data_IF_613155626702
#
_entry.id   IF_613155626702
#
_cell.length_a   1.000
_cell.length_b   1.000
_cell.length_c   1.000
_cell.angle_alpha   90.00
_cell.angle_beta   90.00
_cell.angle_gamma   90.00
#
_symmetry.space_group_name_H-M   'P 1'
#
loop_
_entity.id
_entity.type
_entity.pdbx_description
1 polymer ?
#
# COMPACT_ATOMS: atom_id res chain seq x y z
N UNK A 1 -62.12 48.56 -21.91
CA UNK A 1 -61.59 46.57 -21.17
C UNK A 1 -60.64 46.76 -20.53
N UNK A 2 -60.65 46.45 -18.73
CA UNK A 2 -58.73 46.82 -18.58
C UNK A 2 -58.27 45.48 -18.36
N UNK A 3 -56.98 45.25 -18.70
CA UNK A 3 -56.21 44.56 -18.68
C UNK A 3 -55.45 44.33 -17.62
N UNK A 4 -56.62 43.90 -16.02
CA UNK A 4 -55.53 43.73 -14.98
C UNK A 4 -56.54 42.88 -14.26
N UNK A 5 -57.31 41.85 -15.04
CA UNK A 5 -57.94 40.84 -13.84
C UNK A 5 -57.91 39.29 -14.34
N UNK A 6 -56.27 38.82 -15.08
CA UNK A 6 -55.62 37.69 -15.24
C UNK A 6 -54.41 37.33 -14.48
N UNK A 7 -54.74 37.75 -13.23
CA UNK A 7 -53.44 36.83 -12.90
C UNK A 7 -53.46 36.78 -10.92
N UNK A 8 -54.54 36.45 -10.35
CA UNK A 8 -55.11 35.84 -9.41
C UNK A 8 -55.98 34.26 -9.53
N UNK A 9 -55.34 33.69 -9.77
CA UNK A 9 -55.94 31.72 -9.81
C UNK A 9 -54.93 30.70 -10.62
N UNK A 10 -53.65 30.75 -10.02
CA UNK A 10 -53.21 29.49 -10.36
C UNK A 10 -51.99 29.22 -9.27
N UNK A 11 -51.92 28.41 -9.05
CA UNK A 11 -50.78 27.29 -7.96
C UNK A 11 -50.47 28.05 -6.64
N UNK A 12 -51.08 27.87 -5.75
CA UNK A 12 -50.26 27.57 -5.10
C UNK A 12 -51.05 26.07 -3.67
N UNK A 13 -51.02 25.22 -4.26
CA UNK A 13 -51.65 24.09 -3.84
C UNK A 13 -50.95 22.79 -4.19
N UNK A 14 -50.45 22.13 -5.37
CA UNK A 14 -49.90 21.15 -5.76
C UNK A 14 -48.69 21.04 -5.21
N UNK A 15 -47.27 22.19 -4.32
CA UNK A 15 -46.44 22.09 -4.61
C UNK A 15 -46.30 21.53 -2.93
N UNK A 16 -47.25 22.10 -1.72
CA UNK A 16 -47.15 21.84 0.20
C UNK A 16 -47.29 20.47 0.20
N UNK A 17 -47.24 19.73 -0.48
CA UNK A 17 -47.37 18.02 -0.21
C UNK A 17 -45.97 17.15 -0.27
N UNK A 18 -45.68 17.35 -1.57
CA UNK A 18 -44.55 17.17 -1.90
C UNK A 18 -42.69 17.50 -1.11
N UNK A 19 -43.34 18.89 -0.98
CA UNK A 19 -42.37 19.62 0.00
C UNK A 19 -42.31 19.07 1.56
N UNK A 20 -43.41 19.07 2.11
CA UNK A 20 -43.58 18.39 3.87
C UNK A 20 -43.53 16.99 3.34
N UNK A 21 -43.70 16.35 2.35
CA UNK A 21 -42.93 15.09 2.33
C UNK A 21 -41.16 14.65 2.19
N UNK A 22 -40.81 15.55 1.53
CA UNK A 22 -39.13 15.80 1.42
C UNK A 22 -38.84 16.33 2.51
N UNK A 23 -39.23 17.36 3.49
CA UNK A 23 -38.69 17.90 4.57
C UNK A 23 -38.57 16.44 5.89
N UNK A 24 -40.39 16.17 5.76
CA UNK A 24 -40.12 14.89 6.85
C UNK A 24 -39.13 13.46 6.84
N UNK A 25 -39.33 13.30 5.55
CA UNK A 25 -37.87 12.12 5.15
C UNK A 25 -36.38 13.04 5.08
N UNK A 26 -36.00 14.20 4.87
CA UNK A 26 -35.29 14.80 5.55
C UNK A 26 -34.60 14.95 6.85
N UNK A 27 -36.16 15.58 7.75
CA UNK A 27 -36.14 15.32 9.33
C UNK A 27 -35.85 13.61 9.73
N UNK A 28 -36.15 12.59 9.27
CA UNK A 28 -36.17 11.47 9.61
C UNK A 28 -34.67 10.84 9.54
N UNK A 29 -34.14 11.23 8.06
CA UNK A 29 -32.96 11.17 7.69
C UNK A 29 -31.71 11.95 8.51
N UNK A 30 -32.00 12.46 9.01
CA UNK A 30 -31.17 13.87 9.85
C UNK A 30 -31.72 13.12 11.61
N UNK A 31 -32.20 12.55 11.95
CA UNK A 31 -32.27 11.31 13.38
C UNK A 31 -30.93 10.84 13.18
N UNK A 32 -29.52 11.60 13.36
CA UNK A 32 -28.44 10.94 13.36
C UNK A 32 -28.36 9.38 13.99
N UNK A 33 -27.46 8.73 13.66
CA UNK A 33 -27.66 7.38 14.24
C UNK A 33 -27.42 7.23 15.27
N UNK A 34 -27.68 6.07 16.20
CA UNK A 34 -27.35 6.60 17.64
C UNK A 34 -25.69 6.55 18.00
N UNK A 35 -25.71 7.24 19.49
CA UNK A 35 -24.42 6.76 19.86
C UNK A 35 -23.75 5.44 19.86
N UNK A 36 -22.29 5.60 19.25
CA UNK A 36 -21.91 4.95 18.95
C UNK A 36 -20.60 4.52 19.98
N UNK A 37 -20.01 3.80 20.78
CA UNK A 37 -18.78 3.91 21.63
C UNK A 37 -17.96 2.64 21.37
N UNK A 38 -16.46 3.08 21.26
CA UNK A 38 -15.61 1.40 21.11
C UNK A 38 -15.70 0.82 22.76
N UNK A 39 -16.45 -0.67 22.35
CA UNK A 39 -16.35 -1.63 23.80
C UNK A 39 -15.43 -2.49 24.16
N UNK A 40 -14.74 -2.74 22.76
CA UNK A 40 -13.18 -3.50 22.92
C UNK A 40 -12.48 -3.63 21.79
N UNK A 41 -11.13 -4.03 22.37
CA UNK A 41 -10.36 -4.12 20.79
C UNK A 41 -9.46 -5.63 21.35
N UNK A 42 -9.69 -6.46 19.76
CA UNK A 42 -8.25 -7.51 20.16
C UNK A 42 -7.44 -7.17 18.95
N UNK A 43 -6.51 -7.91 19.37
CA UNK A 43 -5.49 -7.98 18.79
C UNK A 43 -5.41 -9.71 18.30
N UNK A 44 -5.46 -9.65 16.95
CA UNK A 44 -5.34 -11.11 16.34
C UNK A 44 -3.94 -11.33 15.55
N UNK A 45 -3.20 -12.35 15.67
CA UNK A 45 -2.58 -12.84 14.92
C UNK A 45 -2.29 -14.00 14.30
N UNK A 46 -1.81 -14.58 12.97
CA UNK A 46 -1.97 -15.42 12.53
C UNK A 46 -0.70 -15.33 11.31
N UNK A 47 -0.09 -16.89 11.13
CA UNK A 47 0.53 -16.94 10.17
C UNK A 47 -0.38 -16.86 8.79
N UNK A 48 -1.50 -17.03 8.78
CA UNK A 48 -2.58 -16.88 7.10
C UNK A 48 -2.31 -18.37 6.39
N UNK A 49 -1.75 -19.32 7.05
CA UNK A 49 -1.57 -20.73 6.70
C UNK A 49 -0.57 -21.06 5.74
N UNK A 50 0.86 -20.08 5.77
CA UNK A 50 1.99 -19.37 5.27
C UNK A 50 3.25 -18.96 6.62
N UNK A 51 4.48 -18.79 6.21
CA UNK A 51 5.20 -18.36 7.15
C UNK A 51 5.10 -16.20 6.98
N UNK A 52 3.44 -16.30 7.21
CA UNK A 52 3.00 -14.75 7.11
C UNK A 52 3.13 -14.62 9.14
N UNK A 53 3.49 -12.83 8.91
CA UNK A 53 3.48 -12.54 10.70
C UNK A 53 2.30 -11.61 10.73
N UNK A 54 0.97 -11.91 10.46
CA UNK A 54 -0.14 -10.67 10.01
C UNK A 54 -0.72 -10.34 11.30
N UNK A 55 -0.63 -9.31 11.85
CA UNK A 55 -1.46 -8.70 12.95
C UNK A 55 -2.49 -7.61 12.53
N UNK A 56 -3.70 -8.44 13.11
CA UNK A 56 -4.85 -7.53 13.11
C UNK A 56 -5.24 -6.77 14.02
N UNK A 57 -5.93 -5.62 14.35
CA UNK A 57 -6.66 -4.86 15.11
C UNK A 57 -8.26 -5.18 14.66
N UNK A 58 -9.21 -5.76 15.72
CA UNK A 58 -10.40 -5.60 15.91
C UNK A 58 -11.27 -5.14 16.59
N UNK A 59 -11.67 -3.91 16.49
CA UNK A 59 -12.77 -3.12 17.14
C UNK A 59 -14.13 -3.41 17.41
N UNK A 60 -14.88 -3.64 18.60
CA UNK A 60 -15.80 -3.88 19.13
C UNK A 60 -16.68 -2.79 19.36
N UNK A 61 -17.83 -2.43 18.60
CA UNK A 61 -18.76 -1.48 18.73
C UNK A 61 -19.76 -1.76 20.31
N UNK A 62 -20.62 -0.59 21.10
CA UNK A 62 -21.44 -0.79 21.12
C UNK A 62 -22.90 -1.52 20.70
N UNK A 63 -22.78 -1.10 19.15
CA UNK A 63 -23.81 -2.02 18.36
C UNK A 63 -23.59 -3.25 18.50
N UNK A 64 -24.17 -4.19 18.43
CA UNK A 64 -24.40 -5.31 18.74
C UNK A 64 -24.39 -5.78 16.88
N UNK A 65 -23.22 -6.74 16.83
CA UNK A 65 -23.01 -7.30 15.31
C UNK A 65 -21.97 -6.27 14.83
N UNK A 66 -21.76 -4.96 15.35
CA UNK A 66 -21.37 -4.52 14.33
C UNK A 66 -19.43 -4.15 14.81
N UNK A 67 -18.58 -4.51 14.26
CA UNK A 67 -17.42 -4.44 14.49
C UNK A 67 -16.26 -3.78 13.19
N UNK A 68 -15.11 -3.81 13.42
CA UNK A 68 -14.37 -3.48 12.14
C UNK A 68 -12.77 -4.52 12.32
N UNK A 69 -12.07 -4.02 10.91
CA UNK A 69 -10.51 -4.44 11.11
C UNK A 69 -10.26 -3.97 10.60
N UNK A 70 -8.70 -3.87 10.97
CA UNK A 70 -7.42 -3.00 10.27
C UNK A 70 -6.50 -4.05 10.55
N UNK A 71 -5.43 -3.86 8.97
CA UNK A 71 -3.55 -4.48 9.31
C UNK A 71 -2.56 -3.75 10.12
N UNK A 72 -2.14 -3.92 10.93
CA UNK A 72 -1.08 -3.82 11.88
C UNK A 72 0.31 -4.28 11.39
N UNK A 73 0.08 -5.11 10.34
CA UNK A 73 1.04 -5.89 9.57
C UNK A 73 2.78 -5.25 9.68
N UNK A 74 3.45 -5.50 10.39
CA UNK A 74 5.17 -5.14 10.10
C UNK A 74 5.84 -6.61 10.48
N UNK A 75 6.69 -6.93 9.27
CA UNK A 75 6.72 -8.43 9.81
C UNK A 75 8.55 -8.20 10.42
N UNK A 76 9.00 -7.33 10.35
CA UNK A 76 10.57 -7.48 11.09
C UNK A 76 10.42 -7.01 12.73
N UNK A 77 9.13 -6.09 13.22
CA UNK A 77 9.25 -5.72 14.43
C UNK A 77 7.36 -5.97 15.21
N UNK A 78 7.28 -7.46 14.45
CA UNK A 78 5.67 -7.74 14.92
C UNK A 78 6.05 -7.51 16.22
N UNK A 79 6.23 -7.94 16.92
CA UNK A 79 5.99 -8.36 18.68
C UNK A 79 6.08 -6.81 19.10
N UNK A 80 6.71 -5.57 19.02
CA UNK A 80 7.10 -3.94 19.62
C UNK A 80 5.11 -3.92 18.84
N UNK A 81 4.75 -4.40 17.84
CA UNK A 81 3.77 -3.41 16.86
C UNK A 81 2.57 -4.29 17.44
N UNK A 82 2.52 -5.43 18.11
CA UNK A 82 1.52 -6.27 19.37
C UNK A 82 1.56 -5.54 20.39
N UNK A 83 2.73 -5.34 21.18
CA UNK A 83 2.90 -5.03 22.58
C UNK A 83 2.15 -3.28 22.25
N UNK A 84 2.58 -2.57 21.59
CA UNK A 84 1.92 -0.80 21.32
C UNK A 84 0.02 -0.84 20.87
N UNK A 85 -0.12 -2.09 20.42
CA UNK A 85 -1.33 -2.08 20.23
C UNK A 85 -2.53 -2.29 21.69
N UNK A 86 -1.59 -3.35 22.10
CA UNK A 86 -2.15 -4.09 23.04
C UNK A 86 -2.15 -3.26 24.82
N UNK A 87 -1.38 -2.46 24.81
CA UNK A 87 -0.66 -1.66 26.06
C UNK A 87 -0.74 -0.25 26.04
N UNK A 88 -0.72 0.32 24.75
CA UNK A 88 -0.55 1.14 24.72
C UNK A 88 -2.46 1.90 23.73
N UNK A 89 -2.38 1.44 22.73
CA UNK A 89 -3.41 1.92 21.89
C UNK A 89 -4.92 1.37 22.41
N UNK A 90 -5.21 -0.02 22.83
CA UNK A 90 -6.29 -0.53 23.24
C UNK A 90 -7.07 0.29 24.68
N UNK A 91 -6.66 0.13 25.65
CA UNK A 91 -6.84 0.95 27.12
C UNK A 91 -6.79 2.71 26.61
N UNK A 92 -6.05 3.18 25.43
CA UNK A 92 -6.70 4.33 24.89
C UNK A 92 -7.78 4.33 24.42
N UNK A 93 -8.15 3.50 23.44
CA UNK A 93 -9.48 3.47 22.00
C UNK A 93 -10.63 3.48 23.46
N UNK A 94 -11.12 1.90 24.29
CA UNK A 94 -12.19 2.02 24.87
C UNK A 94 -12.83 3.35 25.38
N UNK A 95 -14.29 2.92 25.08
CA UNK A 95 -15.27 4.39 25.69
C UNK A 95 -15.18 5.30 24.29
N UNK A 96 -14.22 5.35 23.94
CA UNK A 96 -14.75 6.22 22.52
C UNK A 96 -15.40 6.08 21.38
N UNK A 97 -16.04 7.19 21.13
CA UNK A 97 -16.62 7.15 19.68
C UNK A 97 -15.84 7.11 18.31
N UNK A 98 -16.12 5.99 17.79
CA UNK A 98 -15.63 5.20 16.45
C UNK A 98 -16.03 5.91 15.09
N UNK A 99 -17.52 6.89 15.35
CA UNK A 99 -17.61 7.90 14.31
C UNK A 99 -16.05 9.19 14.02
N UNK A 100 -15.39 9.69 15.30
CA UNK A 100 -14.71 10.54 14.82
C UNK A 100 -13.19 10.09 14.51
N UNK A 101 -13.00 9.80 13.15
CA UNK A 101 -12.02 9.31 12.67
C UNK A 101 -11.04 10.16 12.42
N UNK A 102 -10.61 11.43 11.96
CA UNK A 102 -9.98 12.31 11.69
C UNK A 102 -9.62 12.69 13.89
N UNK A 103 -10.38 12.72 14.32
CA UNK A 103 -9.86 13.03 15.57
C UNK A 103 -8.96 12.11 15.97
N UNK A 104 -9.69 10.76 16.22
CA UNK A 104 -8.53 9.63 16.83
C UNK A 104 -7.36 9.33 16.04
N UNK A 105 -7.17 9.57 14.70
CA UNK A 105 -6.22 9.42 14.07
C UNK A 105 -5.01 10.47 14.13
N UNK A 106 -5.78 11.87 14.53
CA UNK A 106 -4.54 12.60 14.86
C UNK A 106 -4.00 12.95 16.38
N UNK A 107 -5.32 12.01 17.19
CA UNK A 107 -5.17 12.25 18.47
C UNK A 107 -4.07 10.87 19.11
N UNK A 108 -4.26 10.13 17.87
CA UNK A 108 -3.08 8.59 18.11
C UNK A 108 -2.30 8.91 17.89
N UNK A 109 -1.64 9.81 16.23
CA UNK A 109 -0.43 10.07 15.97
C UNK A 109 0.24 10.84 17.11
N UNK A 110 -0.28 12.81 18.32
CA UNK A 110 0.27 13.12 18.48
C UNK A 110 0.64 12.49 19.81
N UNK A 111 -0.47 11.17 20.77
CA UNK A 111 -0.48 11.02 21.70
C UNK A 111 0.95 10.50 22.50
N UNK A 112 1.51 9.77 21.60
CA UNK A 112 3.03 9.47 22.05
C UNK A 112 4.16 10.49 21.98
N UNK A 113 4.09 11.74 22.05
CA UNK A 113 4.42 12.73 21.99
C UNK A 113 5.92 12.52 20.57
N UNK A 114 6.80 11.59 20.48
CA UNK A 114 7.22 11.01 19.37
C UNK A 114 6.79 10.58 18.59
N UNK A 115 6.67 10.80 17.49
CA UNK A 115 5.88 10.64 16.29
C UNK A 115 6.57 10.05 15.02
N UNK A 116 6.02 9.01 14.57
CA UNK A 116 6.25 8.23 13.21
C UNK A 116 7.43 7.01 13.10
N UNK A 117 7.43 6.76 12.44
CA UNK A 117 8.10 5.37 12.71
C UNK A 117 7.21 4.30 12.05
N UNK A 118 8.19 2.89 11.68
CA UNK A 118 7.33 2.19 11.00
C UNK A 118 6.43 1.29 12.43
N UNK A 119 6.55 1.29 13.48
CA UNK A 119 5.79 0.62 14.57
C UNK A 119 4.95 1.27 15.30
N UNK A 120 4.48 3.09 15.15
CA UNK A 120 3.50 3.60 15.40
C UNK A 120 2.36 3.81 13.63
N UNK A 121 3.12 4.03 13.19
CA UNK A 121 2.20 4.45 12.38
C UNK A 121 1.58 2.99 11.93
N UNK A 122 1.91 1.79 12.00
CA UNK A 122 1.52 0.46 11.68
C UNK A 122 0.19 0.18 13.15
N UNK A 123 0.21 0.93 14.28
CA UNK A 123 -1.05 1.01 15.00
C UNK A 123 -1.45 2.17 14.54
N UNK A 124 -1.57 2.86 14.35
CA UNK A 124 -2.18 3.87 13.79
C UNK A 124 -2.78 3.63 12.68
N UNK A 125 -2.27 2.97 11.95
CA UNK A 125 -3.00 2.49 10.43
C UNK A 125 -4.32 1.48 10.42
N UNK A 126 -3.53 0.53 11.71
CA UNK A 126 -4.56 -0.76 12.44
C UNK A 126 -5.88 -0.03 12.52
N UNK A 127 -5.93 0.98 13.89
CA UNK A 127 -6.91 1.39 13.96
C UNK A 127 -7.81 2.52 13.23
N UNK A 128 -7.16 3.39 12.28
CA UNK A 128 -7.59 3.87 11.00
C UNK A 128 -8.72 3.45 10.24
N UNK A 129 -8.02 2.10 9.74
CA UNK A 129 -8.62 0.88 8.60
C UNK A 129 -9.76 0.40 9.61
N UNK A 130 -9.77 0.17 11.04
CA UNK A 130 -11.06 -0.84 11.72
C UNK A 130 -11.75 0.34 11.56
N UNK A 131 -11.67 1.63 11.79
CA UNK A 131 -12.54 2.73 12.00
C UNK A 131 -13.21 3.42 10.87
N UNK A 132 -12.71 2.92 9.78
CA UNK A 132 -13.33 3.66 8.18
C UNK A 132 -14.21 1.92 8.13
N UNK A 133 -13.52 1.01 8.19
CA UNK A 133 -14.69 -0.43 7.73
C UNK A 133 -16.08 -0.86 8.61
N UNK A 134 -15.84 -0.03 10.15
CA UNK A 134 -16.84 0.55 11.20
C UNK A 134 -17.81 1.21 10.30
N UNK A 135 -17.16 2.63 9.92
CA UNK A 135 -18.43 3.62 9.14
C UNK A 135 -18.66 3.40 8.02
N UNK A 136 -18.42 2.11 7.42
CA UNK A 136 -18.55 1.93 6.03
C UNK A 136 -19.53 0.49 6.03
N UNK A 137 -19.61 -0.25 7.13
CA UNK A 137 -20.10 -1.15 7.59
C UNK A 137 -21.91 -0.35 8.06
N UNK A 138 -21.57 0.29 8.68
CA UNK A 138 -22.72 0.94 9.51
C UNK A 138 -23.61 1.68 8.38
N UNK A 139 -22.98 1.90 7.49
CA UNK A 139 -23.44 3.06 6.23
C UNK A 139 -24.15 1.64 5.18
N UNK A 140 -23.91 0.48 5.44
CA UNK A 140 -24.10 -0.55 4.13
C UNK A 140 -23.78 -0.38 3.26
N UNK A 141 -22.62 0.08 2.85
CA UNK A 141 -21.88 0.48 1.69
C UNK A 141 -20.31 -0.46 1.99
N UNK A 142 -19.75 -0.48 0.91
CA UNK A 142 -17.94 -0.61 0.20
C UNK A 142 -17.99 0.70 0.59
N UNK A 143 -16.59 0.63 1.35
CA UNK A 143 -15.79 2.18 1.82
C UNK A 143 -15.61 2.94 0.47
N UNK A 144 -15.55 2.27 -0.52
CA UNK A 144 -15.06 3.03 -1.15
C UNK A 144 -16.47 4.19 -1.98
N UNK A 145 -17.32 3.94 -1.87
CA UNK A 145 -18.48 4.90 -2.15
C UNK A 145 -18.66 5.78 -0.96
N UNK A 146 -17.55 6.12 0.20
CA UNK A 146 -17.66 6.66 1.02
C UNK A 146 -16.67 8.16 0.79
N UNK A 147 -15.56 6.96 0.36
CA UNK A 147 -14.56 8.44 -0.07
C UNK A 147 -14.32 8.90 -1.64
N UNK A 148 -16.14 8.59 -2.14
CA UNK A 148 -16.74 9.50 -3.18
C UNK A 148 -16.83 8.99 -4.36
N UNK A 149 -17.05 6.88 -4.31
CA UNK A 149 -17.37 6.19 -5.19
C UNK A 149 -16.24 6.31 -6.05
N UNK A 150 -17.03 5.07 -6.90
CA UNK A 150 -15.52 4.78 -8.02
C UNK A 150 -15.36 5.59 -8.83
N UNK A 151 -13.84 5.70 -9.96
CA UNK A 151 -13.30 6.48 -10.58
C UNK A 151 -13.19 5.62 -11.43
N UNK A 152 -12.82 4.39 -11.00
CA UNK A 152 -12.16 3.22 -12.15
C UNK A 152 -13.30 1.90 -11.87
N UNK A 153 -13.50 1.10 -12.81
CA UNK A 153 -13.96 -0.11 -13.23
C UNK A 153 -13.36 -1.40 -12.14
N UNK A 154 -11.51 -0.99 -12.33
CA UNK A 154 -11.29 -2.08 -11.54
C UNK A 154 -9.56 -2.08 -11.16
N UNK A 155 -9.13 -2.14 -10.38
CA UNK A 155 -7.50 -1.91 -9.96
C UNK A 155 -6.92 -2.48 -10.94
N UNK A 156 -5.58 -2.00 -11.39
CA UNK A 156 -4.65 -2.20 -12.48
C UNK A 156 -3.36 -3.23 -11.76
N UNK A 157 -3.35 -3.66 -11.57
CA UNK A 157 -2.11 -4.64 -10.93
C UNK A 157 -0.72 -4.71 -11.77
N UNK A 158 0.56 -4.88 -11.11
CA UNK A 158 1.59 -5.40 -12.29
C UNK A 158 2.19 -6.82 -11.45
N UNK A 159 2.24 -7.74 -12.27
CA UNK A 159 3.14 -9.54 -11.45
C UNK A 159 4.42 -9.05 -11.17
N UNK A 160 4.98 -10.23 -10.51
CA UNK A 160 6.61 -10.20 -10.34
C UNK A 160 6.76 -11.38 -10.81
N UNK A 161 7.93 -11.12 -11.63
CA UNK A 161 8.36 -11.60 -12.47
C UNK A 161 10.27 -11.84 -12.46
N UNK A 162 10.73 -12.43 -12.83
CA UNK A 162 12.10 -12.33 -13.23
C UNK A 162 12.58 -13.91 -13.60
N UNK A 163 13.98 -13.77 -13.39
CA UNK A 163 15.00 -15.21 -13.32
C UNK A 163 16.43 -14.93 -13.32
N UNK A 164 16.91 -16.36 -13.29
CA UNK A 164 18.41 -15.91 -13.12
C UNK A 164 19.24 -16.04 -14.55
N UNK A 165 18.16 -16.21 -15.44
CA UNK A 165 19.49 -15.99 -17.02
C UNK A 165 18.33 -14.90 -18.00
N UNK A 166 18.73 -14.23 -18.63
CA UNK A 166 17.96 -12.85 -19.50
C UNK A 166 16.81 -14.17 -20.18
N UNK A 167 17.24 -15.05 -20.85
CA UNK A 167 15.89 -16.37 -21.19
C UNK A 167 14.67 -16.46 -20.50
N UNK A 168 15.38 -16.72 -19.10
CA UNK A 168 14.03 -16.93 -18.12
C UNK A 168 13.29 -15.80 -17.70
N UNK A 169 13.68 -14.73 -18.14
CA UNK A 169 12.86 -13.23 -17.87
C UNK A 169 12.35 -13.45 -18.61
N UNK A 170 12.98 -13.23 -20.21
CA UNK A 170 11.56 -13.47 -21.14
C UNK A 170 10.62 -14.37 -21.17
N UNK A 171 11.07 -15.59 -20.62
CA UNK A 171 9.89 -16.83 -20.29
C UNK A 171 8.75 -16.13 -19.27
N UNK A 172 9.18 -16.03 -18.36
CA UNK A 172 8.40 -15.77 -17.00
C UNK A 172 7.32 -14.25 -17.62
N UNK A 173 7.88 -12.89 -18.31
CA UNK A 173 7.20 -12.03 -18.99
C UNK A 173 6.50 -12.80 -19.57
N UNK A 174 6.84 -13.73 -20.65
CA UNK A 174 5.86 -14.09 -21.40
C UNK A 174 4.44 -14.71 -20.88
N UNK A 175 4.55 -15.94 -19.78
CA UNK A 175 3.89 -16.16 -19.03
C UNK A 175 2.91 -15.09 -18.07
N UNK A 176 3.07 -14.29 -17.53
CA UNK A 176 2.83 -13.03 -17.18
C UNK A 176 1.66 -12.54 -18.30
N UNK A 177 2.15 -12.56 -19.78
CA UNK A 177 0.99 -11.96 -20.54
C UNK A 177 0.37 -12.86 -21.10
N UNK A 178 0.44 -13.81 -20.67
CA UNK A 178 -0.72 -15.24 -21.07
C UNK A 178 -1.85 -14.97 -19.86
N UNK A 179 -1.55 -15.04 -18.80
CA UNK A 179 -2.37 -14.69 -17.84
C UNK A 179 -3.18 -13.49 -17.85
N UNK A 180 -3.02 -12.74 -18.86
CA UNK A 180 -3.32 -11.24 -18.97
C UNK A 180 -2.82 -9.83 -18.49
N UNK A 181 -1.76 -9.91 -17.31
CA UNK A 181 -1.28 -9.28 -16.85
C UNK A 181 -0.48 -8.23 -18.07
N UNK A 182 -0.53 -6.63 -17.92
CA UNK A 182 0.16 -5.67 -18.88
C UNK A 182 1.07 -5.02 -18.43
N UNK A 183 1.66 -4.72 -16.65
CA UNK A 183 2.80 -4.81 -16.34
C UNK A 183 3.53 -5.63 -15.30
N UNK A 184 4.69 -5.61 -15.49
CA UNK A 184 5.47 -6.83 -14.81
C UNK A 184 6.47 -6.47 -14.04
N UNK A 185 7.07 -6.89 -12.95
CA UNK A 185 8.08 -6.15 -11.86
C UNK A 185 9.47 -7.18 -12.88
N UNK A 186 10.42 -6.99 -13.29
CA UNK A 186 11.37 -8.27 -13.69
C UNK A 186 12.48 -8.15 -12.43
N UNK A 187 12.60 -8.85 -12.46
CA UNK A 187 13.65 -9.26 -10.95
C UNK A 187 14.87 -10.20 -11.64
N UNK A 188 16.35 -9.94 -11.26
CA UNK A 188 17.21 -10.81 -12.04
C UNK A 188 18.20 -11.59 -11.15
N UNK A 189 18.21 -12.62 -10.80
CA UNK A 189 19.13 -13.31 -10.12
C UNK A 189 18.28 -13.67 -8.87
N UNK A 190 18.98 -13.95 -7.60
CA UNK A 190 18.52 -13.67 -6.50
C UNK A 190 18.80 -13.00 -5.54
N UNK A 191 17.50 -12.46 -4.51
CA UNK A 191 16.85 -11.18 -3.95
C UNK A 191 16.87 -10.13 -4.98
N UNK A 192 16.49 -8.77 -4.06
CA UNK A 192 16.31 -8.07 -4.62
C UNK A 192 17.68 -7.46 -5.57
N UNK A 193 18.70 -7.17 -5.03
CA UNK A 193 19.45 -7.13 -5.52
C UNK A 193 20.15 -7.58 -7.20
N UNK A 194 19.92 -8.52 -7.38
CA UNK A 194 19.58 -9.71 -8.93
C UNK A 194 21.12 -9.58 -9.00
N UNK A 195 21.89 -9.01 -9.24
CA UNK A 195 23.23 -9.39 -10.45
C UNK A 195 24.46 -8.57 -9.40
N UNK A 196 24.24 -7.92 -8.14
CA UNK A 196 25.15 -6.70 -7.54
C UNK A 196 25.79 -8.12 -6.97
N UNK A 197 25.77 -9.28 -6.75
CA UNK A 197 26.73 -9.92 -5.57
C UNK A 197 27.33 -10.85 -5.79
N UNK A 198 28.23 -10.41 -5.33
CA UNK A 198 29.83 -11.32 -4.94
C UNK A 198 29.80 -12.61 -4.41
N UNK A 199 29.70 -13.72 -4.83
CA UNK A 199 30.04 -15.02 -4.39
C UNK A 199 31.10 -15.34 -3.67
N UNK A 200 31.35 -15.86 -2.28
CA UNK A 200 32.34 -16.04 -1.49
C UNK A 200 33.77 -16.33 -2.02
N UNK A 201 34.59 -15.89 -2.54
CA UNK A 201 36.12 -16.05 -2.96
C UNK A 201 35.94 -15.51 -4.31
N UNK A 202 34.64 -14.97 -4.53
CA UNK A 202 34.91 -14.22 -6.38
C UNK A 202 35.54 -12.74 -5.80
N UNK A 203 35.76 -11.98 -7.19
CA UNK A 203 36.26 -10.60 -6.72
C UNK A 203 38.01 -10.55 -5.76
N UNK A 204 38.15 -9.29 -5.43
CA UNK A 204 39.07 -8.55 -4.68
C UNK A 204 38.01 -8.26 -3.47
N UNK A 205 38.99 -9.12 -2.25
CA UNK A 205 38.47 -8.72 -0.84
C UNK A 205 39.27 -8.29 0.32
N UNK A 206 38.76 -7.59 1.59
CA UNK A 206 40.14 -7.07 2.38
C UNK A 206 40.33 -8.51 3.23
N UNK A 207 42.00 -8.71 3.31
CA UNK A 207 42.32 -9.48 3.98
C UNK A 207 41.66 -9.97 5.18
N UNK A 208 41.32 -11.39 5.57
CA UNK A 208 40.39 -11.47 6.89
C UNK A 208 38.89 -11.13 7.03
N UNK A 209 38.90 -10.26 5.90
CA UNK A 209 37.51 -9.67 5.95
C UNK A 209 36.14 -10.47 5.60
N UNK A 210 34.93 -9.67 5.48
CA UNK A 210 33.39 -10.84 5.53
C UNK A 210 33.73 -11.42 4.01
N UNK A 211 33.38 -13.10 4.07
CA UNK A 211 33.67 -13.97 3.08
C UNK A 211 32.35 -14.67 2.89
N UNK A 212 31.12 -14.15 3.14
CA UNK A 212 29.82 -14.03 2.22
C UNK A 212 29.66 -13.50 1.56
N UNK A 213 28.77 -13.73 0.80
CA UNK A 213 28.17 -13.04 -0.75
C UNK A 213 27.99 -11.83 -0.02
N UNK A 214 28.36 -10.45 -0.96
CA UNK A 214 28.90 -9.41 -1.15
C UNK A 214 28.17 -8.65 -1.93
N UNK A 215 27.25 -7.61 -1.53
CA UNK A 215 27.08 -6.57 -2.67
C UNK A 215 27.87 -6.09 -3.01
N UNK A 216 27.87 -5.61 -5.14
CA UNK A 216 28.89 -5.06 -5.10
C UNK A 216 27.71 -3.99 -6.18
N UNK A 217 27.90 -2.53 -6.07
CA UNK A 217 26.97 -1.73 -6.47
C UNK A 217 27.08 -1.54 -8.30
N UNK A 218 28.61 -1.32 -8.45
CA UNK A 218 28.70 -1.12 -9.90
C UNK A 218 28.92 -2.31 -10.59
N UNK A 219 28.99 -3.41 -10.16
CA UNK A 219 28.38 -4.67 -10.71
C UNK A 219 26.96 -4.97 -11.07
N UNK A 220 26.12 -4.42 -10.27
CA UNK A 220 25.16 -4.15 -10.18
C UNK A 220 24.29 -3.45 -11.39
N UNK A 221 24.83 -1.97 -11.65
CA UNK A 221 24.57 -1.14 -12.61
C UNK A 221 25.00 -1.52 -13.88
N UNK A 222 25.91 -2.84 -13.57
CA UNK A 222 26.15 -3.10 -14.97
C UNK A 222 25.37 -4.08 -15.89
N UNK A 223 25.28 -4.89 -14.63
CA UNK A 223 24.46 -5.95 -15.20
C UNK A 223 22.85 -5.91 -15.47
N UNK A 224 21.88 -5.53 -14.82
CA UNK A 224 20.88 -4.92 -14.80
C UNK A 224 20.25 -4.60 -16.17
N UNK A 225 20.70 -3.37 -16.96
CA UNK A 225 20.58 -3.18 -18.20
C UNK A 225 20.77 -3.86 -19.64
N UNK A 226 21.75 -4.59 -19.42
CA UNK A 226 21.64 -5.54 -20.44
C UNK A 226 20.46 -6.74 -20.37
N UNK A 227 20.23 -7.08 -19.19
CA UNK A 227 18.37 -7.58 -19.16
C UNK A 227 17.27 -6.90 -19.60
N UNK A 228 17.53 -5.86 -19.37
CA UNK A 228 16.20 -5.35 -20.05
C UNK A 228 16.69 -4.69 -21.54
N UNK A 229 18.08 -4.76 -22.36
CA UNK A 229 17.64 -4.91 -23.80
C UNK A 229 17.17 -6.08 -23.96
N UNK A 230 18.02 -7.54 -23.40
CA UNK A 230 17.74 -8.81 -24.26
C UNK A 230 15.99 -8.81 -24.27
N UNK A 231 15.26 -8.41 -22.60
CA UNK A 231 13.79 -8.63 -22.50
C UNK A 231 12.95 -7.79 -23.88
N UNK A 232 13.74 -6.43 -23.96
CA UNK A 232 13.46 -5.72 -25.38
C UNK A 232 13.46 -6.09 -26.58
N UNK A 233 14.53 -6.76 -26.75
CA UNK A 233 14.94 -7.10 -27.81
C UNK A 233 14.20 -8.06 -28.57
N UNK A 234 13.70 -9.02 -27.41
CA UNK A 234 12.48 -10.01 -27.87
C UNK A 234 11.53 -10.06 -27.93
N UNK A 235 10.68 -9.11 -26.86
CA UNK A 235 9.32 -8.79 -26.98
C UNK A 235 8.41 -7.58 -26.96
N UNK A 236 10.06 -6.61 -27.35
CA UNK A 236 9.39 -5.15 -27.87
C UNK A 236 8.55 -4.36 -27.01
N UNK A 237 8.08 -3.29 -27.01
CA UNK A 237 7.99 -2.06 -26.05
C UNK A 237 6.37 -2.05 -25.82
N UNK A 238 5.62 -3.66 -26.35
CA UNK A 238 4.29 -3.79 -25.49
C UNK A 238 4.20 -4.33 -24.09
N UNK A 239 4.36 -5.07 -23.80
CA UNK A 239 4.74 -5.07 -22.30
C UNK A 239 5.22 -3.60 -21.64
N UNK A 240 4.53 -3.61 -20.44
CA UNK A 240 4.88 -2.33 -19.45
C UNK A 240 6.08 -3.02 -18.25
N UNK A 241 7.10 -2.76 -18.65
CA UNK A 241 8.45 -3.66 -17.56
C UNK A 241 8.44 -2.52 -16.27
N UNK A 242 8.78 -2.66 -15.39
CA UNK A 242 9.51 -2.55 -14.08
C UNK A 242 10.47 -2.97 -13.57
N UNK A 243 11.09 -2.28 -12.29
CA UNK A 243 12.60 -2.83 -11.83
C UNK A 243 12.47 -2.23 -10.68
N UNK A 244 12.79 -3.32 -9.50
CA UNK A 244 13.01 -2.65 -8.58
C UNK A 244 14.48 -2.97 -7.52
N UNK A 245 14.95 -1.54 -7.17
CA UNK A 245 16.46 -1.67 -6.57
C UNK A 245 16.44 -1.78 -4.97
N UNK A 246 15.45 -1.45 -5.04
CA UNK A 246 15.14 -1.60 -3.15
C UNK A 246 16.08 -0.78 -2.37
N UNK A 247 16.40 0.34 -2.80
CA UNK A 247 16.68 1.34 -2.05
C UNK A 247 18.48 0.81 -1.59
N UNK A 248 19.09 -0.12 -2.49
CA UNK A 248 20.48 -0.06 -2.63
C UNK A 248 21.84 0.67 -3.36
N UNK A 249 21.36 1.63 -3.80
CA UNK A 249 21.72 2.28 -4.67
C UNK A 249 22.51 3.54 -3.97
N UNK A 250 23.79 3.90 -4.35
CA UNK A 250 24.22 5.73 -3.76
C UNK A 250 23.83 6.27 -4.74
N UNK A 251 23.97 7.58 -4.66
CA UNK A 251 23.78 8.32 -4.84
C UNK A 251 23.78 8.65 -6.47
N UNK A 252 25.07 8.82 -6.67
CA UNK A 252 25.85 8.66 -8.30
C UNK A 252 25.44 7.56 -8.93
N UNK A 253 25.36 6.46 -8.28
CA UNK A 253 25.37 5.16 -9.19
C UNK A 253 23.55 4.98 -8.87
N UNK A 254 22.69 5.39 -8.58
CA UNK A 254 21.63 6.06 -8.82
C UNK A 254 20.84 6.97 -9.99
N UNK A 255 21.61 7.98 -10.18
CA UNK A 255 21.65 8.69 -11.33
C UNK A 255 22.32 7.68 -12.52
N UNK A 256 23.38 6.81 -12.64
CA UNK A 256 23.70 6.55 -13.73
C UNK A 256 23.15 5.50 -13.96
N UNK A 257 22.10 4.68 -13.31
CA UNK A 257 21.74 3.64 -13.15
C UNK A 257 20.16 3.98 -13.87
N UNK A 258 19.80 5.48 -13.97
CA UNK A 258 18.31 5.40 -14.14
C UNK A 258 18.67 6.02 -15.57
N UNK A 259 19.56 6.37 -15.90
CA UNK A 259 20.23 7.07 -17.28
C UNK A 259 20.10 5.55 -18.57
N UNK A 260 21.02 4.68 -17.46
CA UNK A 260 21.33 3.64 -18.55
C UNK A 260 19.60 2.58 -18.64
N UNK A 261 18.89 3.00 -17.85
CA UNK A 261 17.64 2.18 -18.01
C UNK A 261 16.44 3.28 -19.24
N UNK A 262 16.53 4.15 -19.31
CA UNK A 262 16.21 4.81 -20.29
C UNK A 262 15.81 4.77 -21.13
N UNK A 263 16.67 4.11 -22.17
CA UNK A 263 16.53 3.38 -23.51
C UNK A 263 15.44 2.18 -23.68
N UNK A 264 15.31 1.57 -22.46
CA UNK A 264 14.42 0.17 -22.32
C UNK A 264 12.92 0.63 -21.62
N UNK A 265 13.02 2.34 -22.15
CA UNK A 265 10.95 2.85 -21.63
C UNK A 265 10.23 1.61 -20.86
N UNK A 266 10.80 1.88 -19.40
CA UNK A 266 10.30 1.49 -17.90
C UNK A 266 9.07 2.05 -17.73
N UNK A 267 8.30 1.16 -17.21
CA UNK A 267 6.83 2.09 -16.53
C UNK A 267 7.52 2.57 -15.26
N UNK A 268 8.13 2.57 -14.46
CA UNK A 268 8.97 2.74 -13.75
C UNK A 268 10.14 1.82 -13.21
N UNK A 269 11.20 2.60 -12.72
CA UNK A 269 11.98 2.35 -11.67
C UNK A 269 11.65 2.78 -10.11
N UNK A 270 12.02 1.83 -9.67
CA UNK A 270 11.40 1.45 -7.84
C UNK A 270 12.91 1.70 -7.09
N UNK A 271 12.37 2.16 -5.98
CA UNK A 271 12.95 2.72 -4.84
C UNK A 271 14.60 2.55 -5.20
N UNK A 272 14.58 3.52 -6.18
CA UNK A 272 16.44 3.75 -5.89
C UNK A 272 17.39 3.90 -4.99
N UNK A 273 16.82 4.74 -4.01
CA UNK A 273 17.30 5.14 -2.83
C UNK A 273 16.76 4.95 -1.29
N UNK A 274 17.50 4.72 -0.44
CA UNK A 274 17.36 4.80 0.69
C UNK A 274 16.52 6.24 0.82
N UNK A 275 15.44 6.13 1.91
CA UNK A 275 14.90 7.20 2.76
C UNK A 275 15.48 8.92 3.00
N UNK A 276 17.17 8.30 3.60
CA UNK A 276 18.20 8.99 3.91
C UNK A 276 18.31 9.97 2.57
N UNK A 277 18.38 9.45 2.06
CA UNK A 277 18.98 10.02 0.18
C UNK A 277 18.07 10.71 -0.89
N UNK A 278 17.22 10.78 0.14
CA UNK A 278 15.77 11.54 -1.29
C UNK A 278 16.32 12.58 -1.85
N UNK A 279 17.21 13.43 -1.20
CA UNK A 279 17.73 14.79 -1.85
C UNK A 279 18.12 14.77 -3.18
N UNK A 280 18.75 12.97 -3.60
CA UNK A 280 19.73 12.76 -4.96
C UNK A 280 18.12 12.45 -5.81
N UNK A 281 17.15 12.60 -5.55
CA UNK A 281 15.97 12.27 -6.74
C UNK A 281 16.15 13.60 -7.75
N UNK A 282 16.27 14.91 -7.16
CA UNK A 282 16.76 16.02 -7.80
C UNK A 282 17.80 16.03 -9.11
N UNK A 283 18.84 15.18 -9.04
CA UNK A 283 19.60 14.91 -9.91
C UNK A 283 19.17 14.09 -10.34
N UNK A 284 18.81 12.80 -10.04
CA UNK A 284 18.20 11.38 -11.01
C UNK A 284 17.31 11.98 -11.93
N UNK A 285 16.06 13.39 -11.00
CA UNK A 285 15.26 13.49 -12.15
C UNK A 285 15.66 14.87 -13.42
N UNK A 286 16.84 16.03 -13.12
CA UNK A 286 17.33 16.74 -13.86
C UNK A 286 18.58 15.41 -15.27
N UNK A 287 18.94 14.49 -14.63
CA UNK A 287 19.71 13.47 -15.55
C UNK A 287 18.84 12.53 -16.70
N UNK A 288 17.43 12.34 -16.36
CA UNK A 288 16.77 11.27 -17.27
C UNK A 288 15.78 11.37 -16.88
N UNK A 289 14.60 11.30 -18.00
CA UNK A 289 13.38 11.13 -17.85
C UNK A 289 12.45 9.47 -17.46
N UNK A 290 13.33 8.59 -16.85
CA UNK A 290 12.94 7.89 -16.58
C UNK A 290 11.98 7.12 -15.22
N UNK A 291 10.72 7.36 -15.44
CA UNK A 291 9.48 7.19 -14.69
C UNK A 291 10.23 6.69 -13.16
N UNK A 292 9.90 7.16 -12.22
CA UNK A 292 10.34 6.66 -10.49
C UNK A 292 9.21 6.64 -9.75
N UNK A 293 8.97 5.48 -9.18
CA UNK A 293 7.73 5.23 -8.09
C UNK A 293 9.30 4.65 -6.78
N UNK A 294 8.34 5.72 -5.43
CA UNK A 294 9.12 5.48 -4.54
C UNK A 294 8.46 5.74 -3.20
N UNK A 295 8.92 4.95 -2.30
CA UNK A 295 8.03 5.35 -1.10
C UNK A 295 7.94 4.04 0.10
N UNK A 296 8.26 2.70 -0.39
CA UNK A 296 7.97 1.35 0.31
C UNK A 296 8.58 1.58 1.59
N UNK A 297 9.32 2.22 1.93
CA UNK A 297 10.02 2.36 3.30
C UNK A 297 9.59 3.50 4.24
N UNK A 298 8.94 4.66 3.66
CA UNK A 298 9.14 5.69 3.94
C UNK A 298 7.70 5.42 5.17
N UNK A 299 7.55 6.41 6.09
CA UNK A 299 7.03 6.10 7.25
C UNK A 299 6.52 7.93 7.82
N UNK A 300 7.34 8.71 7.11
CA UNK A 300 7.11 9.98 7.52
C UNK A 300 6.39 10.89 6.62
N UNK A 301 5.24 11.67 6.77
CA UNK A 301 5.28 12.96 5.70
C UNK A 301 6.46 13.67 5.20
N UNK A 302 7.32 14.03 5.97
CA UNK A 302 8.60 14.76 5.36
C UNK A 302 9.45 13.87 4.09
N UNK A 303 9.29 12.72 4.03
CA UNK A 303 9.50 11.78 3.14
C UNK A 303 9.06 11.90 2.12
N UNK A 304 7.56 11.92 1.60
CA UNK A 304 7.00 11.85 0.09
C UNK A 304 6.77 13.29 0.03
N UNK A 305 6.18 14.32 0.75
CA UNK A 305 6.18 15.26 0.33
C UNK A 305 7.00 16.57 -0.67
N UNK A 306 8.18 16.42 -0.45
CA UNK A 306 8.73 17.27 -1.03
C UNK A 306 9.33 16.49 -2.59
N UNK A 307 8.86 15.28 -2.41
CA UNK A 307 9.51 14.80 -4.10
C UNK A 307 8.10 14.80 -4.71
N UNK A 308 6.60 14.49 -3.98
CA UNK A 308 5.26 14.98 -4.74
C UNK A 308 5.34 16.31 -5.47
N UNK A 309 5.61 17.23 -4.37
CA UNK A 309 5.50 18.88 -4.64
C UNK A 309 6.28 19.33 -5.48
N UNK A 310 7.57 18.79 -5.23
CA UNK A 310 8.79 19.37 -6.26
C UNK A 310 8.55 18.63 -7.70
N UNK A 311 7.52 17.26 -7.75
CA UNK A 311 7.76 16.99 -9.13
C UNK A 311 8.87 15.52 -9.43
N UNK A 312 9.52 15.16 -8.12
CA UNK A 312 10.87 14.42 -8.31
C UNK A 312 10.92 12.86 -8.93
N UNK A 313 9.16 12.57 -8.61
CA UNK A 313 8.59 11.19 -8.48
C UNK A 313 7.37 11.06 -9.47
N UNK A 314 7.50 10.42 -10.08
CA UNK A 314 5.93 9.73 -11.12
C UNK A 314 5.16 8.70 -10.38
N UNK A 315 5.38 7.75 -9.18
CA UNK A 315 4.36 7.61 -8.46
C UNK A 315 4.73 7.79 -6.86
N UNK A 316 4.13 8.02 -6.33
CA UNK A 316 3.92 7.47 -4.69
C UNK A 316 3.97 6.31 -4.25
N UNK A 317 4.88 5.28 -3.59
CA UNK A 317 4.69 4.03 -3.36
C UNK A 317 4.75 3.98 -1.94
N UNK A 318 4.40 4.60 -0.98
CA UNK A 318 3.94 4.27 0.30
C UNK A 318 2.82 3.08 0.51
N UNK A 319 3.61 2.11 1.89
CA UNK A 319 2.65 1.22 2.12
C UNK A 319 1.21 1.57 2.83
N UNK A 320 -0.03 1.59 2.70
CA UNK A 320 -1.03 2.49 3.54
C UNK A 320 -0.82 1.56 5.21
N UNK A 321 -0.75 0.28 5.39
CA UNK A 321 -0.53 0.06 6.31
C UNK A 321 1.05 0.77 7.56
N UNK A 322 1.11 1.25 6.77
CA UNK A 322 3.43 2.16 7.53
C UNK A 322 2.46 3.38 7.04
N UNK A 323 1.77 4.16 6.81
CA UNK A 323 1.81 5.36 6.60
C UNK A 323 0.93 6.06 7.57
N UNK A 324 0.04 5.37 8.01
CA UNK A 324 -0.90 6.05 8.90
C UNK A 324 -2.59 5.50 8.78
N UNK A 325 -2.42 4.05 7.88
CA UNK A 325 -3.55 4.24 7.43
C UNK A 325 -4.94 4.98 5.87
N UNK A 326 -5.95 4.65 6.04
CA UNK A 326 -6.47 4.93 4.84
C UNK A 326 -7.14 6.68 4.44
N UNK A 327 -7.13 7.34 6.18
CA UNK A 327 -7.04 8.48 6.23
C UNK A 327 -5.72 9.12 5.57
N UNK A 328 -4.38 8.96 5.89
CA UNK A 328 -3.26 9.40 5.41
C UNK A 328 -2.69 8.84 3.91
N UNK A 329 -3.19 7.77 3.63
CA UNK A 329 -3.48 7.52 1.76
C UNK A 329 -3.97 8.52 1.08
N UNK A 330 -5.64 8.64 1.77
CA UNK A 330 -6.65 9.77 1.01
C UNK A 330 -6.00 11.34 0.72
N UNK A 331 -5.21 11.70 1.83
CA UNK A 331 -4.12 12.86 1.56
C UNK A 331 -3.05 12.38 1.10
N UNK A 332 -2.23 11.36 1.11
CA UNK A 332 -1.81 11.29 -0.07
C UNK A 332 -2.21 11.44 -1.76
N UNK A 333 -2.79 10.61 -1.79
CA UNK A 333 -3.76 10.58 -3.36
C UNK A 333 -4.07 12.01 -3.39
N UNK A 334 -4.82 12.74 -2.74
CA UNK A 334 -5.53 14.47 -3.30
C UNK A 334 -3.94 15.01 -3.82
N UNK A 335 -2.95 14.93 -2.94
CA UNK A 335 -1.84 15.27 -2.85
C UNK A 335 -1.09 15.01 -4.03
N UNK A 336 -1.00 14.04 -4.76
CA UNK A 336 -0.70 13.87 -5.81
C UNK A 336 -1.49 13.56 -7.14
N UNK A 337 -2.66 13.71 -6.87
CA UNK A 337 -3.30 14.37 -8.10
C UNK A 337 -3.21 16.11 -8.35
N UNK A 338 -3.13 17.02 -7.43
CA UNK A 338 -2.72 18.16 -7.93
C UNK A 338 -1.39 18.80 -7.77
N UNK A 339 -0.52 17.75 -8.20
CA UNK A 339 1.04 17.79 -8.36
C UNK A 339 0.99 17.26 -9.70
N UNK A 340 0.19 16.17 -10.60
CA UNK A 340 0.28 15.40 -11.31
C UNK A 340 1.47 14.04 -11.40
N UNK A 341 1.11 13.90 -9.82
CA UNK A 341 2.09 12.29 -9.79
C UNK A 341 1.18 11.68 -9.35
N UNK A 342 1.78 9.94 -9.43
CA UNK A 342 0.03 8.70 -9.08
C UNK A 342 0.98 8.36 -7.99
N UNK A 343 -0.72 7.57 -7.33
CA UNK A 343 -0.37 6.75 -6.22
C UNK A 343 0.02 4.84 -7.06
N UNK A 344 0.67 4.55 -5.85
CA UNK A 344 1.47 3.14 -6.45
C UNK A 344 1.65 1.99 -5.54
N UNK A 345 0.50 1.95 -4.37
CA UNK A 345 1.24 1.45 -3.10
C UNK A 345 1.70 -0.15 -2.84
N UNK A 346 2.87 0.44 -2.37
CA UNK A 346 3.31 -1.43 -1.85
C UNK A 346 2.12 -2.11 -1.61
N UNK A 347 2.62 -3.51 -1.76
CA UNK A 347 1.98 -4.74 -0.97
C UNK A 347 2.73 -5.91 -1.32
N UNK A 348 4.13 -5.77 -1.37
CA UNK A 348 4.48 -6.85 -1.50
C UNK A 348 4.26 -8.28 -0.60
N UNK A 349 5.58 -9.36 -0.72
CA UNK A 349 4.81 -10.68 -0.84
C UNK A 349 4.49 -11.20 0.88
N UNK A 350 4.90 -10.07 1.74
CA UNK A 350 4.65 -9.83 3.52
C UNK A 350 4.02 -9.24 3.95
N UNK A 351 2.47 -8.73 3.18
CA UNK A 351 1.52 -8.14 3.05
C UNK A 351 -0.12 -8.95 3.33
N UNK A 352 -0.84 -8.67 3.59
CA UNK A 352 -2.51 -9.47 4.08
C UNK A 352 -3.42 -8.94 3.33
N UNK A 353 -4.60 -9.52 3.27
CA UNK A 353 -5.46 -9.30 2.51
C UNK A 353 -6.55 -8.34 3.06
N UNK A 354 -6.46 -7.84 4.06
CA UNK A 354 -7.21 -6.52 4.76
C UNK A 354 -6.44 -4.69 3.92
N UNK A 355 -5.11 -5.08 4.11
CA UNK A 355 -4.36 -3.67 3.83
C UNK A 355 -4.56 -3.91 2.10
N UNK A 356 -4.21 -4.93 1.44
CA UNK A 356 -4.92 -4.63 0.20
C UNK A 356 -5.40 -4.20 -0.26
N UNK A 357 -6.94 -4.63 1.08
CA UNK A 357 -8.27 -4.14 0.64
C UNK A 357 -8.37 -2.66 0.64
N UNK A 358 -7.74 -2.01 1.90
CA UNK A 358 -7.62 -1.06 2.42
C UNK A 358 -6.98 0.17 1.26
N UNK A 359 -5.64 -0.14 0.58
CA UNK A 359 -5.06 0.32 -0.54
C UNK A 359 -6.30 0.35 -2.03
N UNK A 360 -6.95 -1.05 -2.37
CA UNK A 360 -7.92 -1.07 -3.32
C UNK A 360 -8.86 0.50 -2.89
N UNK A 361 -9.64 -0.06 -1.95
CA UNK A 361 -10.52 1.18 -2.01
C UNK A 361 -10.07 3.07 -1.74
N UNK A 362 -9.24 2.73 -1.79
CA UNK A 362 -8.32 4.34 -1.70
C UNK A 362 -8.22 4.46 -3.62
N UNK A 363 -7.42 3.06 -4.01
CA UNK A 363 -7.67 3.31 -5.60
C UNK A 363 -8.72 3.68 -6.42
N UNK A 364 -9.57 2.82 -6.24
CA UNK A 364 -10.82 2.61 -7.19
C UNK A 364 -11.84 4.02 -7.16
N UNK A 365 -11.31 4.59 -6.01
CA UNK A 365 -11.67 6.30 -5.71
C UNK A 365 -10.69 7.18 -5.92
N UNK A 366 -10.17 6.93 -6.80
CA UNK A 366 -9.00 7.97 -6.82
C UNK A 366 -8.57 8.52 -7.94
N UNK A 367 -8.61 9.51 -9.26
CA UNK A 367 -7.81 9.47 -9.95
C UNK A 367 -6.59 10.23 -10.31
N UNK A 368 -5.82 9.47 -8.85
CA UNK A 368 -4.12 10.08 -8.50
C UNK A 368 -4.35 8.21 -9.17
N UNK A 369 -4.67 7.21 -8.95
CA UNK A 369 -4.21 6.20 -9.22
C UNK A 369 -3.42 6.02 -10.49
N UNK A 370 -2.73 5.12 -10.31
CA UNK A 370 -1.59 4.60 -11.23
C UNK A 370 -1.43 3.19 -11.84
N UNK A 371 -1.16 2.65 -10.20
CA UNK A 371 -1.11 0.69 -10.64
C UNK A 371 -0.91 0.80 -8.67
N UNK A 372 -1.38 -0.61 -8.50
CA UNK A 372 -1.08 -1.48 -7.08
C UNK A 372 -0.06 -2.45 -7.78
N UNK A 373 0.63 -2.56 -6.05
CA UNK A 373 1.45 -4.03 -6.36
C UNK A 373 0.30 -5.15 -5.81
N UNK A 374 0.61 -6.33 -6.25
CA UNK A 374 -0.28 -7.25 -5.53
C UNK A 374 0.45 -8.44 -4.81
N UNK A 375 -0.79 -8.93 -4.45
CA UNK A 375 0.14 -10.24 -3.57
C UNK A 375 -1.11 -11.27 -3.93
N UNK A 376 -0.64 -12.59 -4.42
CA UNK A 376 -1.43 -13.60 -4.72
C UNK A 376 -1.06 -14.63 -3.77
N UNK A 377 -2.39 -14.53 -2.48
CA UNK A 377 -2.46 -15.39 -1.17
C UNK A 377 -3.04 -16.63 -1.38
N UNK A 378 -3.03 -17.74 -0.84
CA UNK A 378 -2.87 -19.12 -1.04
C UNK A 378 -4.33 -19.13 -0.70
N UNK A 379 -4.79 -20.40 -0.78
CA UNK A 379 -6.66 -20.99 -0.46
C UNK A 379 -7.32 -20.53 0.57
N UNK A 380 -5.79 -20.98 1.64
CA UNK A 380 -6.10 -21.32 3.24
C UNK A 380 -6.55 -19.74 3.50
N UNK A 381 -5.56 -18.79 3.06
CA UNK A 381 -5.65 -17.75 3.27
C UNK A 381 -6.81 -17.04 3.04
N UNK A 382 -7.68 -17.11 2.26
CA UNK A 382 -8.83 -16.48 1.68
C UNK A 382 -9.97 -17.02 2.93
N UNK A 383 -9.57 -18.55 3.36
CA UNK A 383 -10.89 -19.56 4.03
C UNK A 383 -10.15 -18.43 5.54
N UNK A 384 -9.05 -17.96 6.18
CA UNK A 384 -8.77 -17.50 7.55
C UNK A 384 -9.30 -15.89 7.33
N UNK A 385 -9.35 -15.10 6.03
CA UNK A 385 -9.77 -14.03 5.80
C UNK A 385 -10.79 -14.02 4.44
N UNK A 386 -12.47 -14.39 5.02
CA UNK A 386 -12.85 -14.39 3.69
C UNK A 386 -13.47 -13.09 3.17
N UNK A 387 -13.47 -12.94 2.42
CA UNK A 387 -13.99 -11.49 1.88
C UNK A 387 -12.22 -11.11 1.04
N UNK A 388 -11.43 -11.58 1.01
CA UNK A 388 -10.08 -11.56 0.04
C UNK A 388 -10.42 -11.00 -1.16
N UNK A 389 -10.00 -9.89 -1.86
CA UNK A 389 -9.85 -9.69 -3.30
C UNK A 389 -9.03 -10.65 -4.30
N UNK A 390 -10.23 -10.75 -5.75
CA UNK A 390 -9.40 -11.67 -6.43
C UNK A 390 -8.80 -11.06 -7.73
N UNK A 391 -7.53 -11.76 -8.10
CA UNK A 391 -7.19 -10.86 -9.45
C UNK A 391 -7.50 -11.91 -10.38
N UNK A 392 -7.96 -11.02 -11.34
CA UNK A 392 -8.39 -11.28 -12.68
C UNK A 392 -7.55 -10.62 -13.53
N UNK A 393 -6.94 -11.13 -14.94
CA UNK A 393 -6.34 -10.61 -16.08
C UNK A 393 -5.31 -9.46 -15.39
N UNK A 394 -4.29 -9.44 -14.51
CA UNK A 394 -4.14 -8.27 -13.80
C UNK A 394 -4.99 -6.84 -13.50
N UNK A 395 -6.08 -7.41 -12.62
CA UNK A 395 -6.77 -6.37 -12.38
C UNK A 395 -7.17 -7.40 -11.11
N UNK A 396 -7.47 -6.25 -10.09
CA UNK A 396 -7.90 -6.58 -8.32
C UNK A 396 -9.09 -6.08 -8.04
N UNK A 397 -10.22 -7.10 -7.82
CA UNK A 397 -11.28 -7.10 -7.67
C UNK A 397 -11.76 -6.78 -6.40
N UNK A 398 -11.69 -6.14 -5.48
CA UNK A 398 -12.89 -6.27 -4.31
C UNK A 398 -13.95 -7.12 -4.47
N UNK A 399 -14.52 -7.55 -3.28
CA UNK A 399 -15.96 -8.23 -2.76
C UNK A 399 -17.05 -7.81 -3.25
N UNK A 400 -17.15 -6.81 -3.14
CA UNK A 400 -18.08 -5.54 -3.08
C UNK A 400 -19.40 -5.41 -1.68
N UNK A 401 -18.66 -5.74 -0.58
CA UNK A 401 -19.26 -6.40 1.02
C UNK A 401 -19.27 -4.93 1.85
N UNK A 402 -19.94 -4.77 2.30
CA UNK A 402 -19.96 -3.22 3.02
C UNK A 402 -18.42 -3.27 3.82
N UNK A 403 -18.12 -2.42 4.18
CA UNK A 403 -16.85 -2.23 4.86
C UNK A 403 -15.55 -2.46 4.21
N UNK A 404 -14.74 -3.05 4.42
CA UNK A 404 -13.29 -3.38 3.41
C UNK A 404 -13.47 -4.58 2.71
N UNK A 405 -14.88 -5.41 3.26
CA UNK A 405 -15.23 -6.59 2.09
C UNK A 405 -14.61 -7.56 2.91
N UNK A 406 -13.78 -7.74 3.62
CA UNK A 406 -12.97 -8.40 4.23
C UNK A 406 -13.62 -8.49 5.39
N UNK A 407 -13.26 -9.85 6.51
CA UNK A 407 -13.28 -10.11 7.70
C UNK A 407 -12.60 -11.36 8.13
N UNK A 408 -12.37 -11.40 9.21
CA UNK A 408 -11.40 -12.57 9.98
C UNK A 408 -12.32 -13.65 10.94
N UNK A 409 -12.07 -14.56 10.33
CA UNK A 409 -12.30 -16.48 10.83
C UNK A 409 -11.22 -16.33 12.36
N UNK A 410 -11.64 -15.81 13.06
CA UNK A 410 -10.93 -16.02 14.37
C UNK A 410 -10.57 -17.44 14.29
N UNK A 411 -11.51 -18.46 14.74
CA UNK A 411 -11.17 -19.58 14.60
C UNK A 411 -10.38 -20.69 14.46
N UNK A 412 -10.62 -20.27 13.20
CA UNK A 412 -9.15 -20.46 11.87
C UNK A 412 -8.21 -19.79 12.09
N UNK A 413 -8.06 -18.68 12.05
CA UNK A 413 -7.14 -17.77 12.28
C UNK A 413 -5.82 -18.52 13.52
N UNK A 414 -6.58 -18.85 14.78
CA UNK A 414 -6.02 -19.10 15.89
C UNK A 414 -5.07 -20.71 15.64
N UNK A 415 -5.51 -21.18 14.57
CA UNK A 415 -5.23 -22.89 13.76
C UNK A 415 -4.08 -22.20 13.19
N UNK A 416 -3.38 -21.28 12.87
CA UNK A 416 -2.39 -21.35 12.36
C UNK A 416 -1.15 -19.51 13.24
N UNK A 417 -0.88 -20.20 14.19
CA UNK A 417 -0.30 -19.31 15.00
C UNK A 417 1.11 -18.35 14.49
N UNK A 418 1.32 -17.08 14.76
CA UNK A 418 3.05 -16.93 14.18
C UNK A 418 4.35 -17.91 14.44
N UNK A 419 5.04 -18.18 13.30
CA UNK A 419 5.99 -18.79 13.78
C UNK A 419 6.89 -18.37 14.46
N UNK A 420 8.16 -19.07 15.53
CA UNK A 420 9.00 -18.27 16.19
C UNK A 420 9.55 -17.76 15.22
N UNK A 421 10.50 -16.68 15.74
CA UNK A 421 11.28 -16.35 15.10
C UNK A 421 12.90 -16.91 15.58
N UNK A 422 13.32 -16.96 14.65
CA UNK A 422 14.80 -17.74 14.99
C UNK A 422 16.03 -16.77 14.91
N UNK A 423 15.51 -15.65 14.54
CA UNK A 423 16.49 -14.40 13.99
C UNK A 423 15.90 -13.10 14.18
N UNK A 424 14.87 -13.25 15.44
CA UNK A 424 13.89 -11.97 15.93
C UNK A 424 13.39 -11.35 14.99
N UNK A 425 13.45 -11.64 13.63
CA UNK A 425 12.48 -10.99 12.61
C UNK A 425 13.13 -9.70 11.76
N UNK A 426 14.35 -9.94 12.05
CA UNK A 426 15.41 -8.95 11.18
C UNK A 426 15.27 -9.14 9.88
N UNK A 427 15.16 -7.63 9.20
CA UNK A 427 15.30 -8.01 7.82
C UNK A 427 17.27 -8.63 7.71
N UNK A 428 17.24 -9.49 6.07
CA UNK A 428 18.60 -9.44 5.92
C UNK A 428 19.41 -8.28 5.34
N UNK A 429 20.61 -8.23 6.14
CA UNK A 429 21.95 -7.17 6.22
C UNK A 429 22.70 -7.71 5.09
N UNK A 430 22.56 -6.61 3.79
CA UNK A 430 23.82 -6.86 2.96
C UNK A 430 24.94 -6.43 3.17
N UNK A 431 26.03 -6.88 2.81
CA UNK A 431 27.74 -6.04 3.03
C UNK A 431 28.43 -6.40 1.67
N UNK A 432 29.04 -5.22 1.84
CA UNK A 432 30.30 -4.99 0.86
C UNK A 432 31.36 -5.96 0.96
N UNK A 433 32.13 -5.72 -0.08
CA UNK A 433 33.47 -6.50 -0.35
C UNK A 433 34.13 -6.58 1.21
N UNK A 434 34.19 -5.28 1.42
CA UNK A 434 35.30 -4.83 2.54
C UNK A 434 34.15 -5.02 4.08
N UNK A 435 33.25 -5.70 4.20
CA UNK A 435 32.32 -5.68 5.15
C UNK A 435 31.40 -4.79 5.29
N UNK A 436 31.52 -3.55 5.26
CA UNK A 436 30.60 -2.60 5.60
C UNK A 436 28.82 -3.33 5.28
N UNK A 437 28.33 -2.99 6.02
CA UNK A 437 26.45 -2.53 5.78
C UNK A 437 26.15 -1.48 4.93
N UNK A 438 25.66 -2.34 3.65
CA UNK A 438 24.50 -1.80 3.23
C UNK A 438 23.26 -1.48 3.38
N UNK A 439 23.14 -0.21 2.79
CA UNK A 439 21.77 0.07 2.93
C UNK A 439 20.69 -1.16 2.10
N UNK A 440 19.53 -1.40 2.94
CA UNK A 440 18.67 -1.84 2.35
C UNK A 440 17.50 -1.25 1.66
#
# INVERSE_FOLDING_TARGET
>A
MNRREFGKGLLAAPLAAPLARAQETAARATKGLPPLTIKDVKVITTSGGRNYRWVFLKIITSEPGLWGIGSANNNYQTYAVITALEKHLKPWLIGKDPNRIEDLWQSSNLRTYWRGGPVNNNVVSAMDEALWDIKAKRANMPLYELLGGKAHDAVACYDHVGGRSKEQCVETVQGSLEKGYRHMRVQFGEGYGGGGFLAAGEGSRAEGGYQGVAWDEDLYVDTIPPVFEYVRAKLGTGPKLLHDVHSHLSGSNAVLFSQRMEPYHLFFVQDLLAPENISWYRKVRQACSTPQAVGEVFSNPHEYFPLITEQLIDFCRTRVSAIGGITQAKKIATLCEMFGVKTAWQEGGENDPVNQLASYHVDISSTAFGIQEENHFPPVSHEVLPGTGEIRKGYLYGSGLPGLGVDINEALAAKYPLADFTDGGAYKTDRGVDGKVIWP
#
